data_IF_824612264981
#
_entry.id   IF_824612264981
#
_cell.length_a   1.000
_cell.length_b   1.000
_cell.length_c   1.000
_cell.angle_alpha   90.00
_cell.angle_beta   90.00
_cell.angle_gamma   90.00
#
_symmetry.space_group_name_H-M   'P 1'
#
loop_
_entity.id
_entity.type
_entity.pdbx_description
1 polymer ?
#
# COMPACT_ATOMS: atom_id res chain seq x y z
N UNK A 1 -0.82 -10.06 21.44
CA UNK A 1 -0.59 -8.59 21.75
C UNK A 1 -1.18 -8.58 20.33
N UNK A 2 -1.98 -8.18 19.61
CA UNK A 2 -2.39 -7.71 18.33
C UNK A 2 -2.14 -6.55 17.72
N UNK A 3 -1.11 -6.38 17.08
CA UNK A 3 -0.28 -5.14 16.62
C UNK A 3 -1.03 -4.44 15.79
N UNK A 4 -1.61 -2.92 16.07
CA UNK A 4 -2.09 -2.28 15.74
C UNK A 4 -0.96 -1.00 14.65
N UNK A 5 -1.41 -1.39 13.27
CA UNK A 5 -0.69 -0.67 12.80
C UNK A 5 -1.79 0.31 12.42
N UNK A 6 -1.32 1.46 11.98
CA UNK A 6 -1.92 2.83 11.53
C UNK A 6 -1.31 3.33 9.94
N UNK A 7 -2.44 3.39 8.99
CA UNK A 7 -2.17 3.88 7.89
C UNK A 7 -2.73 5.11 7.70
N UNK A 8 -1.67 6.04 7.50
CA UNK A 8 -1.99 7.33 6.70
C UNK A 8 -2.62 7.44 5.03
N UNK A 9 -3.72 7.95 4.48
CA UNK A 9 -4.17 8.00 3.47
C UNK A 9 -4.78 9.54 2.90
N UNK A 10 -4.87 9.92 1.94
CA UNK A 10 -5.52 10.91 2.01
C UNK A 10 -6.97 11.09 1.61
N UNK A 11 -7.31 12.65 1.73
CA UNK A 11 -8.71 12.88 2.35
C UNK A 11 -9.68 12.31 0.84
N UNK A 12 -9.30 12.44 -0.32
CA UNK A 12 -9.59 11.93 -1.62
C UNK A 12 -9.74 10.76 -0.88
N UNK A 13 -8.94 9.63 -0.65
CA UNK A 13 -9.02 8.47 -0.46
C UNK A 13 -10.06 8.19 0.71
N UNK A 14 -9.82 8.88 1.48
CA UNK A 14 -11.00 8.34 3.35
C UNK A 14 -12.56 8.56 2.32
N UNK A 15 -12.72 9.98 1.51
CA UNK A 15 -13.91 9.86 1.23
C UNK A 15 -14.07 8.58 0.19
N UNK A 16 -13.69 7.81 -0.55
CA UNK A 16 -13.78 7.11 -1.47
C UNK A 16 -14.15 5.46 -0.55
N UNK A 17 -13.31 5.69 0.13
CA UNK A 17 -12.97 4.38 1.29
C UNK A 17 -14.50 4.33 2.48
N UNK A 18 -15.22 5.60 2.73
CA UNK A 18 -16.39 5.93 3.26
C UNK A 18 -17.57 5.45 2.47
N UNK A 19 -17.31 5.71 0.68
CA UNK A 19 -18.40 6.00 0.49
C UNK A 19 -18.82 4.02 0.07
N UNK A 20 -17.60 3.07 -0.39
CA UNK A 20 -17.33 1.92 -0.46
C UNK A 20 -17.86 1.21 0.69
N UNK A 21 -17.82 1.57 2.19
CA UNK A 21 -17.68 0.98 3.33
C UNK A 21 -19.69 0.45 3.63
N UNK A 22 -19.94 -0.46 3.54
CA UNK A 22 -20.83 -0.79 4.53
C UNK A 22 -20.71 -0.26 5.42
N UNK A 23 -22.63 0.01 6.13
CA UNK A 23 -22.43 0.54 7.52
C UNK A 23 -21.95 -0.21 8.40
N UNK A 24 -21.95 -1.54 8.41
CA UNK A 24 -22.18 -3.03 8.75
C UNK A 24 -20.21 -3.58 9.40
N UNK A 25 -19.77 -2.38 8.06
CA UNK A 25 -18.51 -3.18 8.41
C UNK A 25 -17.15 -1.96 8.48
N UNK A 26 -15.59 -2.74 9.41
CA UNK A 26 -14.77 -2.05 9.45
C UNK A 26 -13.95 -1.25 8.45
N UNK A 27 -13.18 -0.10 7.97
CA UNK A 27 -12.26 -0.14 6.85
C UNK A 27 -11.23 -1.48 6.82
N UNK A 28 -11.01 -1.69 8.49
CA UNK A 28 -10.18 -3.17 8.08
C UNK A 28 -10.26 -4.17 7.28
N UNK A 29 -11.55 -4.17 7.04
CA UNK A 29 -12.74 -5.49 6.75
C UNK A 29 -12.56 -5.45 5.14
N UNK A 30 -12.53 -4.04 4.63
CA UNK A 30 -12.96 -3.63 3.55
C UNK A 30 -11.90 -3.40 2.61
N UNK A 31 -10.37 -2.89 3.36
CA UNK A 31 -8.80 -2.66 2.98
C UNK A 31 -8.97 -4.28 2.53
N UNK A 32 -9.12 -5.30 3.70
CA UNK A 32 -8.22 -6.96 3.75
C UNK A 32 -9.40 -7.57 2.60
N UNK A 33 -10.81 -7.73 2.74
CA UNK A 33 -11.36 -8.90 2.37
C UNK A 33 -11.71 -8.19 0.75
N UNK A 34 -12.05 -6.85 0.79
CA UNK A 34 -12.39 -6.17 -0.73
C UNK A 34 -11.31 -5.24 -1.34
N UNK A 35 -10.32 -5.37 -1.00
CA UNK A 35 -9.44 -4.86 -1.99
C UNK A 35 -8.44 -5.70 -2.10
N UNK A 36 -7.73 -6.11 -0.80
CA UNK A 36 -5.59 -7.11 -0.93
C UNK A 36 -6.31 -7.89 -1.32
N UNK A 37 -7.32 -8.89 -1.17
CA UNK A 37 -8.21 -10.19 -1.36
C UNK A 37 -8.57 -9.89 -3.03
N UNK A 38 -9.27 -9.04 -3.30
CA UNK A 38 -9.82 -9.31 -4.71
C UNK A 38 -8.88 -8.96 -5.82
N UNK A 39 -7.20 -8.26 -5.63
CA UNK A 39 -6.30 -8.48 -5.99
C UNK A 39 -5.60 -9.30 -5.99
N UNK A 40 -5.89 -10.12 -5.03
CA UNK A 40 -5.09 -11.44 -5.47
C UNK A 40 -6.03 -13.07 -5.83
N UNK A 41 -6.96 -12.86 -5.69
CA UNK A 41 -8.42 -13.78 -6.23
C UNK A 41 -8.65 -13.30 -7.76
N UNK A 42 -8.58 -11.79 -8.45
CA UNK A 42 -7.90 -11.94 -10.06
C UNK A 42 -6.46 -11.77 -10.17
N UNK A 43 -6.26 -12.35 -11.41
CA UNK A 43 -4.76 -12.16 -11.80
C UNK A 43 -4.15 -10.81 -12.19
N UNK A 44 -4.06 -10.08 -11.48
CA UNK A 44 -4.00 -8.56 -11.54
C UNK A 44 -2.53 -8.75 -11.37
N UNK A 45 -1.31 -9.86 -11.05
CA UNK A 45 -0.37 -9.71 -10.86
C UNK A 45 0.35 -11.04 -11.97
N UNK A 46 0.95 -10.48 -12.64
CA UNK A 46 1.98 -11.98 -13.05
C UNK A 46 2.89 -12.05 -11.96
N UNK A 47 3.07 -13.93 -12.29
CA UNK A 47 4.20 -14.33 -11.55
C UNK A 47 5.13 -14.11 -10.52
N UNK A 48 5.86 -13.47 -11.62
CA UNK A 48 6.84 -12.46 -11.60
C UNK A 48 6.59 -11.09 -10.31
N UNK A 49 5.66 -10.63 -10.37
CA UNK A 49 4.94 -9.79 -9.52
C UNK A 49 4.59 -9.84 -8.19
N UNK A 50 3.56 -10.96 -8.37
CA UNK A 50 3.57 -11.64 -7.09
C UNK A 50 4.66 -12.20 -6.44
N UNK A 51 5.71 -12.44 -7.17
CA UNK A 51 6.86 -13.21 -6.16
C UNK A 51 7.41 -12.41 -5.80
N UNK A 52 7.95 -11.08 -6.00
CA UNK A 52 8.33 -10.22 -6.05
C UNK A 52 8.08 -9.78 -4.74
N UNK A 53 6.55 -9.22 -4.60
CA UNK A 53 5.65 -8.91 -3.57
C UNK A 53 5.73 -9.55 -2.25
N UNK A 54 5.79 -11.21 -2.70
CA UNK A 54 6.08 -12.10 -1.07
C UNK A 54 7.15 -11.63 -0.80
N UNK A 55 8.26 -12.15 -1.39
CA UNK A 55 9.28 -11.45 -0.96
C UNK A 55 9.88 -10.21 -0.37
N UNK A 56 8.91 -8.89 -0.54
CA UNK A 56 9.58 -8.39 0.15
C UNK A 56 8.50 -7.99 1.74
N UNK A 57 7.36 -8.98 1.69
CA UNK A 57 6.34 -9.02 2.74
C UNK A 57 7.14 -10.01 4.05
N UNK A 58 7.78 -10.97 3.12
CA UNK A 58 9.29 -11.68 3.74
C UNK A 58 10.17 -10.77 4.71
N UNK A 59 10.85 -10.15 3.58
CA UNK A 59 11.87 -9.21 4.72
C UNK A 59 11.52 -7.97 5.13
N UNK A 60 10.00 -7.34 5.16
CA UNK A 60 9.56 -7.23 6.66
C UNK A 60 8.94 -7.28 7.29
N UNK A 61 8.39 -8.72 7.67
CA UNK A 61 8.02 -8.79 8.41
C UNK A 61 9.41 -9.61 9.29
N UNK A 62 10.88 -10.25 9.15
CA UNK A 62 11.92 -10.51 9.38
C UNK A 62 12.75 -9.40 10.14
N UNK A 63 12.04 -8.27 9.54
CA UNK A 63 12.77 -6.78 10.15
C UNK A 63 14.05 -5.92 9.20
N UNK A 64 14.14 -7.00 8.40
CA UNK A 64 14.86 -6.39 7.15
C UNK A 64 14.49 -5.27 6.39
N UNK A 65 15.18 -4.48 6.37
CA UNK A 65 14.87 -3.06 5.59
C UNK A 65 16.25 -2.50 4.80
N UNK A 66 16.95 -3.11 4.17
CA UNK A 66 18.08 -3.33 3.69
C UNK A 66 17.24 -2.27 2.25
N UNK A 67 16.65 -3.25 1.62
CA UNK A 67 16.52 -2.62 0.74
C UNK A 67 14.91 -1.23 0.63
N UNK A 68 15.16 -0.61 1.76
CA UNK A 68 14.07 0.06 2.02
C UNK A 68 14.80 1.53 2.00
N UNK A 69 14.56 2.47 1.71
CA UNK A 69 15.10 3.88 1.70
C UNK A 69 14.00 4.53 3.08
N UNK A 70 14.39 5.58 3.82
CA UNK A 70 13.55 6.65 4.52
C UNK A 70 13.20 7.58 3.72
N UNK A 71 11.43 7.89 3.40
CA UNK A 71 11.42 8.96 2.88
C UNK A 71 10.41 9.98 3.56
N UNK A 72 11.51 11.80 3.07
CA UNK A 72 10.59 12.69 4.28
C UNK A 72 9.41 12.89 3.22
N UNK A 73 8.08 12.70 3.61
CA UNK A 73 7.19 12.94 3.93
C UNK A 73 6.85 14.64 3.25
N UNK A 74 7.48 15.28 3.99
CA UNK A 74 7.78 16.72 3.89
C UNK A 74 7.71 17.37 2.63
N UNK A 75 8.81 16.00 1.90
CA UNK A 75 9.30 16.78 0.61
C UNK A 75 9.17 15.67 -0.39
N UNK A 76 7.93 15.10 -0.27
CA UNK A 76 7.19 13.57 -1.33
C UNK A 76 7.16 14.46 -3.09
N UNK A 77 6.34 15.16 -2.64
CA UNK A 77 5.43 16.08 -4.01
C UNK A 77 6.90 16.59 -4.67
N UNK A 78 8.22 17.26 -4.27
CA UNK A 78 8.86 17.87 -4.96
C UNK A 78 9.76 17.13 -5.53
N UNK A 79 9.96 15.78 -4.93
CA UNK A 79 10.59 14.64 -4.89
C UNK A 79 10.08 13.91 -6.33
N UNK A 80 9.05 13.54 -6.34
CA UNK A 80 7.96 13.31 -7.54
C UNK A 80 8.60 14.15 -8.64
N UNK A 81 7.95 15.53 -8.46
CA UNK A 81 8.18 16.57 -9.69
C UNK A 81 9.65 16.03 -10.16
N UNK A 82 10.53 16.14 -9.10
CA UNK A 82 12.04 15.85 -9.95
C UNK A 82 12.41 14.81 -10.82
N UNK A 83 11.70 13.64 -10.55
CA UNK A 83 11.79 12.40 -10.81
C UNK A 83 11.19 12.21 -12.34
N UNK A 84 9.50 12.69 -12.81
CA UNK A 84 8.77 13.24 -13.33
C UNK A 84 9.59 14.06 -14.59
N UNK A 85 10.91 14.86 -14.22
CA UNK A 85 11.56 15.94 -14.98
C UNK A 85 12.49 15.15 -15.50
N UNK A 86 13.19 14.16 -14.76
CA UNK A 86 14.28 13.29 -15.21
C UNK A 86 13.92 12.11 -15.72
N UNK A 87 12.42 11.66 -16.46
CA UNK A 87 11.99 10.45 -17.22
C UNK A 87 12.16 9.41 -16.77
N UNK A 88 12.06 9.36 -14.84
CA UNK A 88 12.17 7.85 -14.42
C UNK A 88 11.11 7.76 -14.18
N UNK A 89 9.86 8.50 -13.71
CA UNK A 89 8.34 8.13 -14.19
C UNK A 89 7.10 9.24 -14.85
#
# INVERSE_FOLDING_TARGET
MVLIKSIKVSEKTHKLLTKICPKNKSYNDIIYNALIQQYTEKEYLTDEEAEYCNKMIDQFEKGDNTDTYTIDTDNLDKELDELEKQGVL
#
